data_IF_084589260504
#
_entry.id   IF_084589260504
#
_cell.length_a   1.000
_cell.length_b   1.000
_cell.length_c   1.000
_cell.angle_alpha   90.00
_cell.angle_beta   90.00
_cell.angle_gamma   90.00
#
_symmetry.space_group_name_H-M   'P 1'
#
loop_
_entity.id
_entity.type
_entity.pdbx_description
1 polymer ?
#
# COMPACT_ATOMS: atom_id res chain seq x y z
N UNK A 1 19.38 0.05 6.13
CA UNK A 1 17.99 -0.26 5.34
C UNK A 1 16.31 -1.13 5.78
N UNK A 2 16.01 -0.49 5.67
CA UNK A 2 14.64 -0.90 6.36
C UNK A 2 14.08 -1.35 5.24
N UNK A 3 13.06 -2.38 5.28
CA UNK A 3 12.10 -2.81 4.63
C UNK A 3 10.41 -2.83 5.25
N UNK A 4 9.52 -1.92 4.90
CA UNK A 4 8.41 -1.73 5.14
C UNK A 4 7.58 -2.44 4.01
N UNK A 5 6.13 -3.07 4.31
CA UNK A 5 5.35 -3.84 3.44
C UNK A 5 3.93 -2.99 3.84
N UNK A 6 3.64 -2.23 2.92
CA UNK A 6 2.12 -1.79 3.06
C UNK A 6 0.88 -2.62 2.96
N UNK A 7 -0.24 -2.78 3.63
CA UNK A 7 -0.87 -4.13 4.11
C UNK A 7 -2.29 -3.68 4.49
N UNK A 8 -3.38 -4.02 3.72
CA UNK A 8 -4.77 -3.38 3.99
C UNK A 8 -4.86 -4.01 4.85
N UNK A 9 -5.95 -3.07 5.90
CA UNK A 9 -5.82 -2.40 7.59
C UNK A 9 -7.39 -3.76 7.32
N UNK A 10 -7.94 -4.05 6.31
CA UNK A 10 -9.61 -5.03 6.70
C UNK A 10 -8.81 -6.65 7.17
N UNK A 11 -9.62 -6.83 8.44
CA UNK A 11 -9.19 -7.66 9.16
C UNK A 11 -9.99 -8.84 8.24
N UNK A 12 -11.09 -9.08 7.64
CA UNK A 12 -12.23 -9.86 7.55
C UNK A 12 -12.54 -9.66 6.18
N UNK A 13 -12.30 -9.79 5.03
CA UNK A 13 -12.53 -9.86 4.09
C UNK A 13 -12.57 -11.07 3.07
N UNK A 14 -13.65 -11.73 2.57
CA UNK A 14 -13.47 -12.96 1.76
C UNK A 14 -13.04 -12.29 0.67
N UNK A 15 -12.43 -10.84 0.19
CA UNK A 15 -12.20 -10.35 -0.98
C UNK A 15 -11.13 -10.72 -1.41
N UNK A 16 -10.74 -11.17 -3.11
CA UNK A 16 -9.93 -11.66 -3.84
C UNK A 16 -8.79 -10.87 -3.89
N UNK A 17 -9.22 -9.61 -3.69
CA UNK A 17 -7.84 -8.60 -3.42
C UNK A 17 -7.25 -8.37 -2.23
N UNK A 18 -7.84 -8.64 -1.13
CA UNK A 18 -7.20 -8.41 0.41
C UNK A 18 -6.07 -9.69 0.56
N UNK A 19 -6.92 -10.80 0.51
CA UNK A 19 -6.35 -12.03 1.00
C UNK A 19 -4.62 -12.12 0.13
N UNK A 20 -4.75 -12.47 -0.92
CA UNK A 20 -3.39 -12.26 -1.61
C UNK A 20 -2.21 -11.22 -1.29
N UNK A 21 -2.88 -10.02 -0.55
CA UNK A 21 -1.64 -8.61 -0.77
C UNK A 21 -1.44 -9.13 1.35
N UNK A 22 -2.29 -9.89 1.96
CA UNK A 22 -2.16 -9.88 3.00
C UNK A 22 -0.76 -10.86 3.32
N UNK A 23 -1.47 -11.89 2.72
CA UNK A 23 -0.61 -13.62 2.45
C UNK A 23 0.45 -12.90 2.25
N UNK A 24 1.25 -11.96 1.52
CA UNK A 24 2.34 -11.81 0.76
C UNK A 24 3.06 -10.66 2.22
N UNK A 25 2.22 -9.71 2.94
CA UNK A 25 2.67 -9.33 3.57
C UNK A 25 3.20 -10.26 5.02
N UNK A 26 2.40 -11.21 4.96
CA UNK A 26 2.62 -12.27 5.84
C UNK A 26 3.65 -12.68 6.11
N UNK A 27 3.74 -13.46 5.07
CA UNK A 27 5.00 -14.15 4.22
C UNK A 27 6.50 -13.26 4.54
N UNK A 28 6.13 -11.95 3.71
CA UNK A 28 7.39 -10.90 4.37
C UNK A 28 7.68 -10.81 5.20
N UNK A 29 6.88 -10.30 6.24
CA UNK A 29 7.52 -10.17 7.79
C UNK A 29 7.79 -10.99 8.46
N UNK A 30 7.21 -12.14 8.06
CA UNK A 30 7.68 -13.87 8.74
C UNK A 30 9.03 -14.24 8.75
N UNK A 31 9.48 -14.08 7.34
CA UNK A 31 10.44 -14.58 6.57
C UNK A 31 11.94 -13.98 6.15
N UNK A 32 11.75 -13.07 6.25
CA UNK A 32 11.98 -11.74 5.59
C UNK A 32 12.60 -10.53 6.34
N UNK A 33 12.25 -10.57 7.90
CA UNK A 33 12.13 -9.37 8.69
C UNK A 33 11.51 -8.05 7.81
N UNK A 34 10.71 -7.89 7.11
CA UNK A 34 9.71 -6.61 6.59
C UNK A 34 9.24 -6.08 7.89
N UNK A 35 8.69 -4.93 8.23
CA UNK A 35 7.90 -4.44 8.93
C UNK A 35 6.63 -4.09 8.05
N UNK A 36 5.57 -4.05 9.24
CA UNK A 36 4.42 -4.41 8.46
C UNK A 36 3.60 -2.43 9.02
N UNK A 37 3.33 -2.04 7.73
CA UNK A 37 2.21 -0.78 7.96
C UNK A 37 1.41 -1.02 7.48
N UNK A 38 0.29 -0.91 8.23
CA UNK A 38 -1.63 -1.07 7.95
C UNK A 38 -1.74 0.64 7.31
N UNK A 39 -2.34 0.12 6.06
CA UNK A 39 -2.31 1.02 4.77
C UNK A 39 -4.11 0.83 4.85
N UNK A 40 -4.95 2.07 4.00
CA UNK A 40 -6.21 1.71 3.54
C UNK A 40 -6.47 1.18 2.49
N UNK A 41 -7.35 0.27 1.94
CA UNK A 41 -7.26 -0.02 0.92
C UNK A 41 -9.11 0.18 0.43
N UNK A 42 -9.43 0.71 -1.05
CA UNK A 42 -10.86 1.58 -1.03
C UNK A 42 -10.61 2.90 -0.91
N UNK A 43 -11.34 3.88 -1.58
CA UNK A 43 -11.72 5.18 -1.38
C UNK A 43 -12.99 5.51 -0.16
N UNK A 44 -13.37 4.51 0.45
CA UNK A 44 -14.07 4.57 1.12
C UNK A 44 -13.51 4.33 3.07
N UNK A 45 -12.58 4.28 2.84
CA UNK A 45 -11.62 4.36 4.28
C UNK A 45 -11.00 4.97 4.50
N UNK A 46 -10.71 6.10 2.92
CA UNK A 46 -9.89 7.27 3.54
C UNK A 46 -10.50 8.51 4.31
N UNK A 47 -12.08 8.39 4.11
CA UNK A 47 -12.58 9.59 5.43
C UNK A 47 -12.35 9.30 6.53
N UNK A 48 -11.90 7.51 7.17
CA UNK A 48 -11.13 7.71 8.37
C UNK A 48 -9.89 7.43 8.27
N UNK A 49 -9.29 7.99 7.34
CA UNK A 49 -7.87 8.18 7.65
C UNK A 49 -7.51 9.29 6.61
N UNK A 50 -7.70 11.11 6.86
CA UNK A 50 -7.29 11.76 6.10
C UNK A 50 -5.90 11.94 6.03
N UNK A 51 -4.88 11.47 7.01
CA UNK A 51 -3.49 11.93 7.64
C UNK A 51 -2.67 10.61 7.42
N UNK A 52 -3.22 9.55 6.52
CA UNK A 52 -2.25 8.02 6.59
C UNK A 52 -1.52 8.28 5.69
N UNK A 53 -1.48 9.31 4.85
CA UNK A 53 0.44 8.67 4.27
C UNK A 53 1.28 10.41 5.32
N UNK A 54 0.50 10.91 5.80
CA UNK A 54 2.00 11.69 6.88
C UNK A 54 2.37 10.54 8.07
N UNK A 55 1.08 10.05 8.51
CA UNK A 55 1.73 8.62 9.93
C UNK A 55 2.12 7.78 8.90
N UNK A 56 2.13 7.32 7.61
CA UNK A 56 2.86 5.99 7.35
C UNK A 56 4.38 6.50 6.95
N UNK A 57 4.72 7.58 6.37
CA UNK A 57 5.94 8.25 6.34
C UNK A 57 6.58 9.22 7.77
N UNK A 58 6.27 9.61 8.55
CA UNK A 58 6.32 9.12 9.87
C UNK A 58 7.01 8.45 10.35
N UNK A 59 6.47 7.27 10.48
CA UNK A 59 6.90 5.78 11.12
C UNK A 59 8.05 5.09 10.11
N UNK A 60 8.67 5.46 8.82
CA UNK A 60 9.43 4.84 7.80
C UNK A 60 10.81 5.75 8.48
N UNK A 61 11.52 4.79 8.47
CA UNK A 61 13.20 5.49 8.78
C UNK A 61 13.33 6.04 7.29
N UNK A 62 14.43 7.35 7.13
CA UNK A 62 14.85 7.62 6.45
C UNK A 62 15.86 6.76 5.10
N UNK A 63 15.87 6.76 4.13
CA UNK A 63 17.39 5.35 3.06
C UNK A 63 16.71 4.11 3.30
N UNK A 64 15.28 4.15 3.60
CA UNK A 64 14.67 2.42 3.48
C UNK A 64 13.50 2.20 2.64
N UNK A 65 12.88 1.51 2.31
CA UNK A 65 12.41 0.40 1.36
C UNK A 65 10.77 0.46 1.57
N UNK A 66 9.96 1.08 0.75
CA UNK A 66 8.28 1.01 1.26
C UNK A 66 7.72 0.07 0.07
N UNK A 67 7.28 -1.17 0.34
CA UNK A 67 6.97 -1.89 -0.49
C UNK A 67 5.36 -1.93 -0.93
N UNK A 68 4.77 -1.32 -1.57
CA UNK A 68 3.35 -1.16 -2.28
C UNK A 68 3.07 -1.91 -2.62
N UNK A 69 1.60 -2.28 -2.38
CA UNK A 69 1.05 -3.32 -3.01
C UNK A 69 -0.26 -2.46 -3.95
N UNK A 70 0.09 -2.28 -5.19
CA UNK A 70 -0.79 -1.70 -6.14
C UNK A 70 -1.23 -2.84 -6.97
N UNK A 71 -3.06 -2.58 -7.42
CA UNK A 71 -3.53 -0.97 -7.44
C UNK A 71 -3.89 -1.51 -5.43
N UNK A 72 -4.28 0.26 -4.54
CA UNK A 72 -5.11 0.22 -3.62
C UNK A 72 -6.35 0.51 -4.03
N UNK A 73 -6.69 0.43 -5.07
CA UNK A 73 -8.29 1.09 -5.28
C UNK A 73 -8.64 2.17 -4.77
N UNK A 74 -7.78 2.99 -4.87
CA UNK A 74 -7.78 4.53 -4.05
C UNK A 74 -7.76 5.56 -4.63
N UNK A 75 -7.53 7.10 -4.66
CA UNK A 75 -7.71 7.81 -6.25
C UNK A 75 -5.81 7.28 -6.18
N UNK A 76 -5.53 8.29 -7.36
CA UNK A 76 -4.16 7.90 -8.26
C UNK A 76 -3.57 9.05 -7.80
N UNK A 77 -4.45 10.47 -7.27
CA UNK A 77 -3.42 11.87 -6.15
C UNK A 77 -2.94 10.97 -4.86
N UNK A 78 -3.74 10.40 -4.50
CA UNK A 78 -3.58 9.74 -2.82
C UNK A 78 -1.88 8.82 -2.94
N UNK A 79 -2.53 7.92 -4.22
CA UNK A 79 -1.12 7.14 -4.11
C UNK A 79 0.34 7.47 -4.49
N UNK A 80 -0.03 8.83 -5.80
CA UNK A 80 1.11 9.85 -5.87
C UNK A 80 1.81 10.42 -4.51
N UNK A 81 1.01 11.33 -4.14
CA UNK A 81 0.90 11.70 -2.95
C UNK A 81 2.26 10.87 -1.58
N UNK A 82 2.11 9.62 -1.34
CA UNK A 82 2.82 8.69 -0.55
C UNK A 82 3.72 8.51 -1.29
N UNK A 83 4.20 8.46 -3.04
CA UNK A 83 5.11 8.19 -3.02
C UNK A 83 6.55 9.26 -3.30
N UNK A 84 6.21 10.21 -3.38
CA UNK A 84 6.39 11.77 -3.39
C UNK A 84 6.95 12.37 -2.16
N UNK A 85 6.36 11.49 -0.62
CA UNK A 85 6.76 12.06 0.56
C UNK A 85 7.51 10.71 0.79
N UNK A 86 8.11 9.92 0.09
CA UNK A 86 8.71 8.66 0.35
C UNK A 86 10.06 8.96 -0.21
N UNK A 87 10.11 9.32 -1.38
CA UNK A 87 10.99 9.74 -2.07
C UNK A 87 12.07 11.62 -1.65
N UNK A 88 10.76 12.14 -0.74
CA UNK A 88 11.76 13.03 -0.31
C UNK A 88 12.12 12.58 1.01
N UNK A 89 11.78 11.44 1.61
CA UNK A 89 12.44 10.57 2.72
C UNK A 89 13.96 9.76 2.32
N UNK A 90 13.93 10.33 1.00
CA UNK A 90 15.17 9.39 0.52
C UNK A 90 14.55 7.72 0.18
N UNK A 91 13.72 7.19 0.37
CA UNK A 91 12.99 6.22 0.42
C UNK A 91 13.16 5.73 -0.93
N UNK A 92 13.24 4.34 -1.27
CA UNK A 92 12.81 3.89 -2.62
C UNK A 92 11.35 2.93 -2.37
N UNK A 93 10.92 3.20 -3.55
CA UNK A 93 9.50 2.83 -3.31
C UNK A 93 9.15 1.40 -4.36
N UNK A 94 8.88 0.07 -3.85
CA UNK A 94 9.06 -0.94 -5.25
C UNK A 94 7.05 -1.15 -4.82
N UNK A 95 6.77 -1.42 -6.11
CA UNK A 95 5.76 -1.77 -6.22
C UNK A 95 5.16 -3.33 -6.55
N UNK A 96 4.30 -3.85 -5.70
CA UNK A 96 4.12 -5.71 -5.79
C UNK A 96 2.83 -5.36 -6.99
N UNK A 97 2.86 -5.15 -8.05
CA UNK A 97 1.58 -5.46 -9.12
C UNK A 97 0.82 -6.65 -9.01
N UNK A 98 -0.61 -6.29 -8.20
CA UNK A 98 -1.71 -7.47 -8.49
C UNK A 98 -2.52 -7.42 -9.88
N UNK A 99 -3.18 -5.72 -9.67
CA UNK A 99 -3.78 -5.75 -10.77
C UNK A 99 -2.88 -4.45 -11.99
N UNK A 100 -3.81 -4.36 -12.90
CA UNK A 100 -3.48 -3.24 -13.52
C UNK A 100 -4.85 -3.00 -14.41
N UNK A 101 -5.67 -1.96 -13.80
CA UNK A 101 -7.11 -1.47 -13.95
C UNK A 101 -7.26 -1.09 -15.56
N UNK A 102 -5.96 -0.10 -16.39
CA UNK A 102 -6.54 0.04 -17.06
C UNK A 102 -6.67 -1.35 -18.26
N UNK A 103 -5.89 -2.92 -17.88
CA UNK A 103 -5.95 -3.95 -18.42
C UNK A 103 -6.87 -4.61 -18.43
N UNK A 104 -7.94 -4.17 -17.43
CA UNK A 104 -9.04 -5.33 -16.88
C UNK A 104 -10.31 -5.25 -17.86
N UNK A 105 -10.39 -4.53 -18.71
CA UNK A 105 -11.12 -4.12 -19.65
C UNK A 105 -12.45 -3.54 -18.89
N UNK A 106 -12.26 -3.36 -17.86
CA UNK A 106 -13.82 -2.79 -17.06
C UNK A 106 -13.85 -0.72 -17.84
N UNK A 107 -14.10 -1.27 -19.13
CA UNK A 107 -14.13 0.18 -19.59
C UNK A 107 -15.44 1.30 -19.30
N UNK A 108 -16.55 0.49 -18.85
CA UNK A 108 -18.15 1.05 -18.95
C UNK A 108 -18.76 0.73 -17.66
N UNK A 109 -18.29 0.88 -16.31
CA UNK A 109 -19.32 0.45 -15.26
C UNK A 109 -18.37 1.59 -14.62
N UNK A 110 -19.00 2.85 -14.50
CA UNK A 110 -19.25 3.68 -13.54
C UNK A 110 -20.29 4.38 -13.68
#
# INVERSE_FOLDING_TARGET
>A
MEKYILTPKLRNSYDGSIKPRRDISDILTSKLLFEKINYPMYNSQLTEFPDVNNKVIDAVEPNSVIYFQYPLYITSDFQIDLIRKAHMKQCAVIAIVHDIDSLRGLHNTL
#
